data_IF_253582191657
#
_entry.id   IF_253582191657
#
_cell.length_a   1.000
_cell.length_b   1.000
_cell.length_c   1.000
_cell.angle_alpha   90.00
_cell.angle_beta   90.00
_cell.angle_gamma   90.00
#
_symmetry.space_group_name_H-M   'P 1'
#
loop_
_entity.id
_entity.type
_entity.pdbx_description
1 polymer ?
#
# COMPACT_ATOMS: atom_id res chain seq x y z
N UNK A 1 -13.97 43.46 21.31
CA UNK A 1 -14.66 43.29 19.85
C UNK A 1 -13.58 42.63 19.25
N UNK A 2 -13.55 41.12 19.12
CA UNK A 2 -12.95 40.34 18.35
C UNK A 2 -12.82 41.09 17.19
N UNK A 3 -11.61 41.29 16.14
CA UNK A 3 -11.37 41.16 14.63
C UNK A 3 -11.74 39.92 13.78
N UNK A 4 -13.06 39.41 13.24
CA UNK A 4 -13.03 38.56 12.37
C UNK A 4 -12.27 38.89 11.18
N UNK A 5 -11.24 39.87 10.99
CA UNK A 5 -10.52 39.97 9.91
C UNK A 5 -9.04 39.54 9.64
N UNK A 6 -8.40 37.98 9.83
CA UNK A 6 -7.00 37.76 9.68
C UNK A 6 -6.89 35.94 9.44
N UNK A 7 -8.59 35.25 9.46
CA UNK A 7 -8.08 33.72 9.28
C UNK A 7 -8.36 33.02 8.01
N UNK A 8 -7.95 34.22 6.88
CA UNK A 8 -7.89 33.67 5.59
C UNK A 8 -6.63 34.10 4.72
N UNK A 9 -5.71 33.96 5.61
CA UNK A 9 -4.08 33.67 5.49
C UNK A 9 -3.49 32.30 4.87
N UNK A 10 -4.35 31.55 3.91
CA UNK A 10 -3.44 30.81 3.30
C UNK A 10 -2.76 31.35 1.87
N UNK A 11 -1.61 31.72 2.31
CA UNK A 11 -0.43 32.32 1.76
C UNK A 11 0.17 31.08 0.74
N UNK A 12 -0.71 30.54 -0.04
CA UNK A 12 -0.30 29.45 -1.27
C UNK A 12 0.53 30.14 -2.59
N UNK A 13 1.44 31.18 -2.17
CA UNK A 13 2.48 31.35 -2.87
C UNK A 13 3.32 30.30 -3.42
N UNK A 14 3.09 29.60 -4.58
CA UNK A 14 4.31 28.11 -4.57
C UNK A 14 3.98 27.58 -5.62
N UNK A 15 3.45 27.75 -6.63
CA UNK A 15 4.35 27.07 -8.06
C UNK A 15 4.79 25.55 -7.89
N UNK A 16 3.82 24.76 -7.93
CA UNK A 16 4.51 23.61 -8.64
C UNK A 16 5.54 22.14 -7.81
N UNK A 17 5.82 22.45 -6.71
CA UNK A 17 7.66 21.61 -6.78
C UNK A 17 7.51 20.58 -5.74
N UNK A 18 6.89 20.82 -4.44
CA UNK A 18 6.96 19.55 -3.95
C UNK A 18 5.33 18.90 -3.29
N UNK A 19 4.96 17.62 -4.19
CA UNK A 19 3.75 17.17 -4.04
C UNK A 19 3.99 16.36 -2.55
N UNK A 20 5.28 15.70 -2.42
CA UNK A 20 5.32 15.14 -1.07
C UNK A 20 5.33 15.83 0.04
N UNK A 21 5.79 17.22 0.47
CA UNK A 21 5.52 18.61 1.35
C UNK A 21 3.95 18.73 1.63
N UNK A 22 3.02 18.95 0.69
CA UNK A 22 1.42 19.20 0.77
C UNK A 22 1.15 17.89 1.48
N UNK A 23 1.52 16.42 0.70
CA UNK A 23 0.89 15.42 1.47
C UNK A 23 1.57 15.61 3.31
N UNK A 24 2.59 15.70 3.46
CA UNK A 24 3.38 15.89 5.13
C UNK A 24 2.23 16.90 5.50
N UNK A 25 2.30 18.10 5.16
CA UNK A 25 1.29 19.63 6.21
C UNK A 25 0.04 18.60 5.72
N UNK A 26 -0.96 18.24 4.69
CA UNK A 26 -2.04 17.39 4.97
C UNK A 26 -1.94 16.65 6.22
N UNK A 27 -1.26 15.57 6.12
CA UNK A 27 -0.66 14.84 7.70
C UNK A 27 -0.73 15.21 8.92
N UNK A 28 -0.03 16.52 8.87
CA UNK A 28 0.08 17.48 10.57
C UNK A 28 -1.50 18.13 10.82
N UNK A 29 -1.73 18.51 9.66
CA UNK A 29 -3.23 18.85 9.97
C UNK A 29 -4.38 17.82 10.44
N UNK A 30 -4.23 16.62 9.62
CA UNK A 30 -5.09 15.77 10.38
C UNK A 30 -4.41 13.67 9.80
N UNK A 31 -3.59 13.73 10.98
CA UNK A 31 -2.63 12.58 10.87
C UNK A 31 -3.72 11.35 10.69
N UNK A 32 -4.66 11.09 11.02
CA UNK A 32 -5.90 9.71 10.82
C UNK A 32 -7.02 9.75 9.72
N UNK A 33 -6.53 11.07 8.62
CA UNK A 33 -7.32 11.12 7.73
C UNK A 33 -7.39 9.64 6.53
N UNK A 34 -7.90 8.71 6.29
CA UNK A 34 -7.83 7.52 5.45
C UNK A 34 -7.27 7.76 4.18
N UNK A 35 -8.28 8.78 3.54
CA UNK A 35 -8.16 9.57 1.90
C UNK A 35 -6.87 10.00 1.71
N UNK A 36 -5.98 11.36 2.75
CA UNK A 36 -4.79 11.71 2.73
C UNK A 36 -3.52 10.32 3.00
N UNK A 37 -3.92 9.59 3.83
CA UNK A 37 -3.09 8.17 3.77
C UNK A 37 -2.83 7.63 2.47
N UNK A 38 -3.92 7.31 2.27
CA UNK A 38 -4.16 6.66 0.82
C UNK A 38 -3.35 7.00 -0.39
N UNK A 39 -3.97 8.69 -0.47
CA UNK A 39 -2.93 9.18 -1.45
C UNK A 39 -1.97 9.35 -1.80
N UNK A 40 -1.35 9.59 -0.10
CA UNK A 40 0.35 9.80 -0.37
C UNK A 40 0.79 8.74 -0.32
N UNK A 41 0.45 7.05 -0.16
CA UNK A 41 0.64 5.83 -0.38
C UNK A 41 0.94 5.53 -1.57
N UNK A 42 -0.13 5.98 -2.79
CA UNK A 42 -0.51 5.78 -3.84
C UNK A 42 1.35 6.87 -4.83
N UNK A 43 1.01 8.05 -4.32
CA UNK A 43 1.99 8.81 -4.44
C UNK A 43 3.74 8.18 -4.54
N UNK A 44 3.47 7.57 -2.96
CA UNK A 44 4.70 7.03 -2.55
C UNK A 44 5.07 5.75 -3.87
N UNK A 45 4.12 4.60 -4.37
CA UNK A 45 4.15 3.43 -4.95
C UNK A 45 4.21 3.87 -6.38
N UNK A 46 3.68 5.08 -7.10
CA UNK A 46 4.16 5.51 -8.60
C UNK A 46 4.95 6.64 -8.65
N UNK A 47 5.74 7.06 -7.99
CA UNK A 47 7.03 8.33 -7.70
C UNK A 47 7.91 7.89 -7.15
N UNK A 48 7.80 7.49 -6.27
CA UNK A 48 9.10 7.05 -5.38
C UNK A 48 9.43 5.12 -5.35
N UNK A 49 8.80 4.68 -6.07
CA UNK A 49 8.96 3.15 -6.11
C UNK A 49 9.11 2.48 -4.80
N UNK A 50 8.54 3.15 -3.50
CA UNK A 50 9.09 2.94 -1.94
C UNK A 50 7.68 2.13 -1.68
N UNK A 51 7.66 0.56 -2.15
CA UNK A 51 6.83 -0.34 -2.15
C UNK A 51 7.05 -0.26 -0.29
N UNK A 52 7.69 -0.06 0.67
CA UNK A 52 8.45 -0.37 1.96
C UNK A 52 7.13 0.91 2.36
N UNK A 53 7.73 2.27 2.34
CA UNK A 53 6.79 3.48 2.40
C UNK A 53 5.43 3.30 2.46
N UNK A 54 5.18 2.86 0.93
CA UNK A 54 3.48 2.77 0.62
C UNK A 54 2.36 1.58 1.67
N UNK A 55 3.36 0.48 2.17
CA UNK A 55 2.55 -0.51 2.57
C UNK A 55 2.17 0.17 3.99
N UNK A 56 3.35 0.64 4.58
CA UNK A 56 3.01 1.44 5.82
C UNK A 56 1.99 2.24 5.76
N UNK A 57 1.74 3.29 5.18
CA UNK A 57 0.69 4.40 4.82
C UNK A 57 -0.66 3.46 4.20
N UNK A 58 -0.51 2.63 3.57
CA UNK A 58 -1.74 1.83 3.67
C UNK A 58 -2.21 1.07 4.65
N UNK A 59 -1.34 0.82 5.69
CA UNK A 59 -1.72 -0.15 6.60
C UNK A 59 -2.59 0.82 7.66
N UNK A 60 -1.89 2.45 8.10
CA UNK A 60 -2.21 3.13 8.91
C UNK A 60 -3.49 3.67 7.94
N UNK A 61 -3.88 3.84 7.31
CA UNK A 61 -5.05 4.16 6.14
C UNK A 61 -6.17 3.50 6.59
N UNK A 62 -5.68 1.69 6.34
CA UNK A 62 -7.26 0.54 6.92
C UNK A 62 -7.17 0.68 8.47
N UNK A 63 -6.12 0.90 9.21
CA UNK A 63 -6.46 1.34 10.88
C UNK A 63 -7.29 2.53 10.90
N UNK A 64 -7.61 3.83 10.15
CA UNK A 64 -8.22 4.24 10.14
C UNK A 64 -9.84 4.39 9.78
N UNK A 65 -9.73 3.65 8.72
CA UNK A 65 -10.97 3.27 8.04
C UNK A 65 -10.95 1.90 7.76
N UNK A 66 -11.32 0.41 8.37
CA UNK A 66 -11.35 -0.90 7.86
C UNK A 66 -12.35 -1.36 6.74
N UNK A 67 -12.92 0.09 6.90
CA UNK A 67 -13.81 -0.45 5.38
C UNK A 67 -13.86 -0.11 3.74
N UNK A 68 -12.81 0.48 3.56
CA UNK A 68 -11.75 1.23 2.89
C UNK A 68 -11.31 -0.02 1.49
N UNK A 69 -12.24 -0.62 1.13
CA UNK A 69 -11.71 -2.12 -0.11
C UNK A 69 -10.47 -1.65 -0.86
N UNK A 70 -10.38 -0.48 -0.94
CA UNK A 70 -9.30 -0.05 -1.84
C UNK A 70 -8.02 0.04 -1.52
N UNK A 71 -7.62 0.15 0.09
CA UNK A 71 -6.81 0.21 0.97
C UNK A 71 -6.39 -0.70 0.72
N UNK A 72 -7.43 -1.80 0.98
CA UNK A 72 -7.43 -2.90 1.90
C UNK A 72 -6.19 -3.94 0.38
N UNK A 73 -6.71 -3.79 -0.99
CA UNK A 73 -6.67 -4.26 -2.06
C UNK A 73 -5.01 -4.02 -2.39
N UNK A 74 -4.70 -2.48 -1.89
CA UNK A 74 -3.62 -2.13 -2.63
C UNK A 74 -2.35 -2.45 -1.44
N UNK A 75 -3.12 -2.84 -0.34
CA UNK A 75 -2.10 -3.77 0.96
C UNK A 75 -1.97 -4.51 0.31
N UNK A 76 -2.67 -5.53 0.38
CA UNK A 76 -2.32 -7.01 -0.04
C UNK A 76 -1.80 -7.19 -1.41
N UNK A 77 -1.50 -6.04 -2.50
CA UNK A 77 -0.98 -5.85 -3.56
C UNK A 77 0.46 -5.55 -2.83
N UNK A 78 0.94 -4.67 -2.25
CA UNK A 78 2.45 -4.58 -1.87
C UNK A 78 3.02 -5.19 -1.49
N UNK A 79 1.97 -6.31 -0.36
CA UNK A 79 2.43 -7.50 0.80
C UNK A 79 2.74 -8.45 -0.32
N UNK A 80 2.10 -8.60 -1.44
CA UNK A 80 2.37 -9.88 -2.62
C UNK A 80 3.69 -9.28 -3.17
N UNK A 81 4.12 -8.20 -3.78
CA UNK A 81 4.96 -7.35 -4.76
C UNK A 81 6.34 -7.90 -3.74
N UNK A 82 6.52 -7.29 -2.32
CA UNK A 82 7.51 -7.15 -1.59
C UNK A 82 7.91 -9.00 -1.03
N UNK A 83 6.87 -9.75 -0.92
CA UNK A 83 7.43 -11.15 -0.88
C UNK A 83 7.70 -12.10 -1.95
N UNK A 84 6.97 -11.51 -3.62
CA UNK A 84 7.41 -11.91 -4.70
C UNK A 84 8.78 -11.62 -4.97
N UNK A 85 9.61 -10.85 -4.75
CA UNK A 85 11.21 -9.98 -4.85
C UNK A 85 11.88 -10.66 -3.74
N UNK A 86 11.65 -11.20 -2.59
CA UNK A 86 11.73 -12.25 -1.30
C UNK A 86 12.17 -13.29 -2.01
N UNK A 87 10.86 -13.99 -2.39
CA UNK A 87 10.98 -15.25 -2.54
C UNK A 87 11.64 -15.58 -4.09
N UNK A 88 12.02 -14.42 -5.19
CA UNK A 88 13.31 -14.18 -6.05
C UNK A 88 14.76 -14.45 -5.66
N UNK A 89 15.05 -14.21 -4.35
CA UNK A 89 16.44 -14.29 -3.62
C UNK A 89 16.49 -15.78 -3.51
N UNK A 90 15.22 -16.39 -2.73
CA UNK A 90 15.15 -17.71 -2.21
C UNK A 90 15.12 -18.69 -3.25
N UNK A 91 14.82 -18.38 -4.91
CA UNK A 91 14.67 -19.32 -6.06
C UNK A 91 16.26 -19.48 -6.93
N UNK A 92 17.11 -18.93 -6.10
CA UNK A 92 18.66 -19.50 -6.59
C UNK A 92 18.91 -20.05 -5.40
N UNK A 93 18.33 -20.09 -4.57
CA UNK A 93 18.72 -21.88 -3.99
C UNK A 93 17.44 -22.90 -4.53
N UNK A 94 17.77 -24.13 -5.32
CA UNK A 94 17.12 -24.44 -6.67
C UNK A 94 16.09 -25.64 -5.13
N UNK A 95 15.24 -24.75 -4.49
CA UNK A 95 14.57 -26.15 -3.33
C UNK A 95 13.22 -25.14 -3.16
N UNK A 96 11.93 -25.43 -3.97
CA UNK A 96 10.36 -24.71 -3.84
C UNK A 96 9.94 -23.79 -4.03
N UNK A 97 9.49 -23.49 -5.11
CA UNK A 97 7.98 -23.19 -5.59
C UNK A 97 7.61 -23.45 -6.40
N UNK A 98 7.76 -24.62 -6.63
CA UNK A 98 6.83 -25.36 -8.14
C UNK A 98 5.55 -25.73 -8.32
N UNK A 99 4.72 -25.75 -6.58
CA UNK A 99 3.27 -26.83 -6.47
C UNK A 99 2.38 -25.16 -5.77
N UNK A 100 1.81 -24.86 -6.76
CA UNK A 100 0.69 -24.44 -6.35
C UNK A 100 -0.52 -23.79 -7.44
N UNK A 101 0.23 -22.69 -8.03
CA UNK A 101 0.13 -21.77 -9.70
C UNK A 101 -0.25 -22.62 -10.88
N UNK A 102 -0.06 -23.91 -10.60
CA UNK A 102 -0.51 -24.73 -12.15
C UNK A 102 -2.09 -25.42 -11.32
N UNK A 103 -2.17 -25.47 -10.10
CA UNK A 103 -3.29 -26.55 -9.54
C UNK A 103 -5.22 -25.36 -9.87
N UNK A 104 -4.30 -24.67 -9.97
CA UNK A 104 -6.18 -23.41 -9.87
C UNK A 104 -6.38 -23.40 -11.58
N UNK A 105 -5.72 -23.84 -12.40
CA UNK A 105 -5.80 -23.49 -14.08
C UNK A 105 -6.63 -24.10 -14.73
N UNK A 106 -6.51 -25.64 -14.05
CA UNK A 106 -7.66 -27.01 -14.89
C UNK A 106 -8.60 -27.22 -13.39
N UNK A 107 -9.55 -27.25 -13.30
CA UNK A 107 -10.30 -27.69 -13.16
C UNK A 107 -10.84 -29.22 -12.25
N UNK A 108 -10.09 -29.47 -11.80
CA UNK A 108 -9.77 -31.31 -11.40
C UNK A 108 -9.41 -31.43 -10.29
N UNK A 109 -10.59 -32.24 -9.81
CA UNK A 109 -10.71 -32.88 -8.43
C UNK A 109 -9.19 -33.62 -8.12
N UNK A 110 -8.69 -33.10 -6.72
CA UNK A 110 -7.83 -34.34 -6.40
C UNK A 110 -8.41 -35.38 -5.69
N UNK A 111 -8.24 -36.23 -6.62
CA UNK A 111 -7.99 -37.85 -6.37
C UNK A 111 -7.25 -38.07 -5.47
N UNK A 112 -6.90 -38.24 -4.12
CA UNK A 112 -6.03 -38.49 -3.65
C UNK A 112 -5.41 -40.24 -3.26
N UNK A 113 -4.64 -40.85 -3.75
CA UNK A 113 -3.96 -41.47 -2.85
C UNK A 113 -2.80 -41.37 -2.26
N UNK A 114 -2.71 -41.20 -0.72
CA UNK A 114 -1.34 -41.24 -0.47
C UNK A 114 -0.97 -42.17 0.29
N UNK A 115 -0.46 -43.05 -0.27
CA UNK A 115 0.37 -44.08 0.30
C UNK A 115 1.87 -43.95 1.13
N UNK A 116 1.45 -44.11 1.92
CA UNK A 116 2.69 -44.03 2.85
C UNK A 116 2.41 -45.49 4.19
N UNK A 117 3.11 -46.66 3.63
CA UNK A 117 3.72 -47.85 4.17
C UNK A 117 4.14 -48.42 3.21
#
# INVERSE_FOLDING_TARGET
MFDIANFTATGTNGNGENIEENYKQMIEEDPSNPLILKSYAQFLYKVNQDLGGAKEYYSRAILADPMDSEALVMYAKLVWQLHHDHAIFLLHTPVSFGRQRAMMKMGMTASSPILFL
#
